data_IF_067783426996
#
_entry.id   IF_067783426996
#
_cell.length_a   1.000
_cell.length_b   1.000
_cell.length_c   1.000
_cell.angle_alpha   90.00
_cell.angle_beta   90.00
_cell.angle_gamma   90.00
#
_symmetry.space_group_name_H-M   'P 1'
#
loop_
_entity.id
_entity.type
_entity.pdbx_description
1 polymer ?
#
# COMPACT_ATOMS: atom_id res chain seq x y z
N UNK A 1 -63.99 -10.09 23.25
CA UNK A 1 -62.70 -9.47 22.40
C UNK A 1 -61.12 -10.19 23.25
N UNK A 2 -60.59 -10.85 23.19
CA UNK A 2 -59.50 -11.10 23.87
C UNK A 2 -58.01 -10.50 23.36
N UNK A 3 -57.30 -9.59 23.90
CA UNK A 3 -56.33 -9.35 23.84
C UNK A 3 -55.29 -9.35 23.94
N UNK A 4 -54.92 -10.90 24.07
CA UNK A 4 -53.59 -11.28 24.28
C UNK A 4 -52.62 -11.21 22.76
N UNK A 5 -52.10 -9.91 23.12
CA UNK A 5 -51.02 -9.67 22.14
C UNK A 5 -49.73 -10.61 23.10
N UNK A 6 -49.15 -11.37 21.87
CA UNK A 6 -47.81 -11.98 22.40
C UNK A 6 -46.60 -10.76 23.01
N UNK A 7 -46.08 -10.74 23.91
CA UNK A 7 -45.25 -9.72 24.33
C UNK A 7 -44.31 -10.26 23.27
N UNK A 8 -43.83 -8.79 22.39
CA UNK A 8 -42.57 -9.04 21.62
C UNK A 8 -41.26 -8.65 22.40
N UNK A 9 -40.35 -9.85 21.82
CA UNK A 9 -39.18 -9.41 22.68
C UNK A 9 -37.81 -9.74 21.22
N UNK A 10 -37.24 -8.20 21.88
CA UNK A 10 -36.90 -8.40 20.63
C UNK A 10 -34.67 -8.71 21.47
N UNK A 11 -33.94 -9.23 21.08
CA UNK A 11 -32.44 -9.46 21.30
C UNK A 11 -31.76 -8.83 20.32
N UNK A 12 -30.93 -7.82 20.73
CA UNK A 12 -29.48 -7.16 20.39
C UNK A 12 -28.24 -7.87 20.63
N UNK A 13 -27.69 -8.54 19.33
CA UNK A 13 -26.43 -8.85 19.34
C UNK A 13 -25.35 -7.92 19.98
N UNK A 14 -24.43 -8.02 20.73
CA UNK A 14 -23.22 -7.15 21.20
C UNK A 14 -22.31 -8.05 20.94
N UNK A 15 -21.08 -7.53 20.38
CA UNK A 15 -19.46 -7.95 20.55
C UNK A 15 -18.73 -7.10 20.93
N UNK A 16 -17.90 -7.36 22.24
CA UNK A 16 -16.49 -6.98 22.80
C UNK A 16 -15.77 -7.46 22.46
N UNK A 17 -14.73 -6.24 22.22
CA UNK A 17 -13.34 -7.27 22.23
C UNK A 17 -12.40 -6.12 23.37
N UNK A 18 -11.69 -7.62 23.94
CA UNK A 18 -10.83 -6.79 25.51
C UNK A 18 -9.48 -6.24 24.36
N UNK A 19 -9.29 -5.11 24.14
CA UNK A 19 -8.03 -4.32 23.45
C UNK A 19 -8.30 -3.03 22.68
N UNK A 20 -7.65 -2.55 22.46
CA UNK A 20 -7.47 -1.18 21.70
C UNK A 20 -7.58 -1.42 20.59
N UNK A 21 -8.62 -1.31 19.87
CA UNK A 21 -8.94 -1.16 18.77
C UNK A 21 -7.97 -0.07 17.99
N UNK A 22 -7.81 1.28 17.99
CA UNK A 22 -6.86 2.27 17.82
C UNK A 22 -5.10 1.68 17.66
N UNK A 23 -4.76 0.73 18.22
CA UNK A 23 -3.82 -0.02 18.38
C UNK A 23 -3.61 -0.93 17.27
N UNK A 24 -4.24 -1.38 17.15
CA UNK A 24 -4.62 -2.53 16.16
C UNK A 24 -3.66 -2.50 14.50
N UNK A 25 -3.18 -3.66 14.16
CA UNK A 25 -2.30 -3.17 12.81
C UNK A 25 -3.07 -3.11 11.82
N UNK A 26 -3.56 -2.04 10.82
CA UNK A 26 -3.82 -2.05 10.01
C UNK A 26 -2.81 -2.64 8.95
N UNK A 27 -1.95 -2.56 8.58
CA UNK A 27 -0.71 -3.10 7.14
C UNK A 27 -0.72 -4.58 7.13
N UNK A 28 -0.79 -5.40 6.62
CA UNK A 28 0.04 -6.78 6.64
C UNK A 28 1.17 -6.72 7.01
N UNK A 29 1.98 -7.29 7.81
CA UNK A 29 3.35 -7.44 7.54
C UNK A 29 3.70 -8.98 7.44
N UNK A 30 3.08 -9.74 7.26
CA UNK A 30 3.60 -11.10 6.92
C UNK A 30 4.40 -11.48 5.57
N UNK A 31 4.61 -12.81 5.37
CA UNK A 31 5.46 -13.05 4.19
C UNK A 31 4.05 -13.02 2.92
N UNK A 32 4.15 -12.87 2.17
CA UNK A 32 3.68 -13.45 0.67
C UNK A 32 3.01 -15.04 0.36
N UNK A 33 2.14 -15.69 -0.03
CA UNK A 33 2.21 -16.75 -0.09
C UNK A 33 3.23 -17.68 -0.70
N UNK A 34 4.32 -17.12 -1.35
CA UNK A 34 5.45 -18.03 -2.13
C UNK A 34 6.48 -17.78 -0.93
N UNK A 35 6.42 -16.75 0.42
CA UNK A 35 7.41 -16.91 1.33
C UNK A 35 8.41 -15.99 1.03
N UNK A 36 8.50 -15.40 -0.55
CA UNK A 36 9.76 -14.78 -1.21
C UNK A 36 10.00 -12.90 -0.53
N UNK A 37 8.59 -12.53 -0.23
CA UNK A 37 8.93 -11.27 0.17
C UNK A 37 7.91 -10.78 1.52
N UNK A 38 7.47 -10.12 2.15
CA UNK A 38 6.90 -9.63 3.51
C UNK A 38 5.98 -8.21 3.01
N UNK A 39 4.66 -8.24 3.27
CA UNK A 39 3.68 -6.76 2.62
C UNK A 39 4.58 -5.84 3.48
N UNK A 40 4.34 -4.12 2.95
CA UNK A 40 4.10 -4.30 1.34
C UNK A 40 5.46 -4.53 0.75
N UNK A 41 5.39 -4.22 -0.57
CA UNK A 41 6.56 -5.24 -1.42
C UNK A 41 6.38 -4.44 -2.99
N UNK A 42 7.64 -4.11 -3.39
CA UNK A 42 7.49 -3.75 -4.80
C UNK A 42 7.96 -4.86 -6.08
N UNK A 43 7.00 -4.91 -6.94
CA UNK A 43 7.57 -5.39 -7.86
C UNK A 43 7.59 -5.35 -9.43
N UNK A 44 7.74 -6.29 -10.42
CA UNK A 44 7.68 -5.41 -11.84
C UNK A 44 6.50 -6.55 -11.96
N UNK A 45 5.84 -6.57 -12.98
CA UNK A 45 4.63 -7.44 -13.66
C UNK A 45 5.20 -8.58 -14.01
N UNK A 46 4.94 -9.40 -13.52
CA UNK A 46 5.61 -10.72 -13.95
C UNK A 46 5.06 -10.80 -15.55
N UNK A 47 6.16 -10.75 -16.69
CA UNK A 47 5.85 -11.03 -17.76
C UNK A 47 5.28 -12.77 -17.61
N UNK A 48 4.32 -12.21 -18.72
CA UNK A 48 3.44 -13.63 -18.85
C UNK A 48 4.26 -14.63 -19.74
N UNK A 49 4.92 -15.05 -19.16
CA UNK A 49 5.58 -16.30 -19.67
C UNK A 49 4.49 -17.04 -20.34
N UNK A 50 4.01 -17.29 -21.48
CA UNK A 50 3.12 -17.57 -22.62
C UNK A 50 2.81 -19.16 -21.69
N UNK A 51 0.83 -18.48 -21.55
CA UNK A 51 0.24 -19.51 -21.16
C UNK A 51 0.17 -20.80 -22.37
N UNK A 52 1.27 -21.80 -22.52
CA UNK A 52 1.33 -22.90 -23.64
C UNK A 52 0.42 -23.79 -22.86
N UNK A 53 -0.51 -23.74 -23.92
CA UNK A 53 -1.73 -24.61 -24.11
C UNK A 53 -0.90 -25.89 -24.84
N UNK A 54 -0.05 -26.79 -23.99
CA UNK A 54 0.34 -28.01 -24.21
C UNK A 54 0.45 -29.21 -23.54
N UNK A 55 0.45 -29.84 -22.66
CA UNK A 55 0.81 -30.82 -22.10
C UNK A 55 1.94 -31.39 -23.02
N UNK A 56 3.30 -31.51 -22.07
CA UNK A 56 4.63 -32.38 -22.07
C UNK A 56 5.44 -31.84 -21.51
N UNK A 57 6.29 -33.25 -21.06
CA UNK A 57 7.76 -32.53 -20.11
C UNK A 57 8.74 -31.89 -21.02
N UNK A 58 9.34 -30.97 -19.66
CA UNK A 58 10.81 -31.41 -19.69
C UNK A 58 11.23 -29.49 -19.56
N UNK A 59 12.55 -29.51 -18.68
CA UNK A 59 13.21 -28.96 -18.41
C UNK A 59 13.28 -27.37 -17.42
N UNK A 60 14.21 -27.26 -16.63
CA UNK A 60 14.19 -26.56 -15.29
C UNK A 60 14.49 -25.16 -15.78
N UNK A 61 13.72 -24.43 -16.75
CA UNK A 61 14.88 -22.92 -16.57
C UNK A 61 13.64 -21.98 -15.05
N UNK A 62 14.78 -22.20 -14.39
CA UNK A 62 14.62 -21.21 -12.78
C UNK A 62 14.21 -19.65 -13.56
N UNK A 63 13.12 -19.80 -13.55
CA UNK A 63 12.27 -18.25 -13.44
C UNK A 63 12.95 -17.32 -12.10
N UNK A 64 13.87 -16.74 -12.10
CA UNK A 64 14.68 -16.12 -11.11
C UNK A 64 13.28 -15.27 -10.43
N UNK A 65 13.58 -16.40 -8.97
CA UNK A 65 12.97 -15.92 -7.93
C UNK A 65 13.00 -15.07 -7.46
N UNK A 66 12.32 -13.98 -7.45
CA UNK A 66 12.53 -12.43 -7.12
C UNK A 66 12.48 -12.25 -5.68
N UNK A 67 13.91 -12.29 -4.95
CA UNK A 67 14.25 -12.27 -3.34
C UNK A 67 13.68 -10.80 -3.10
N UNK A 68 13.62 -10.83 -1.89
CA UNK A 68 12.55 -9.68 -1.05
C UNK A 68 14.17 -8.21 -0.95
N UNK A 69 13.33 -7.88 -1.77
CA UNK A 69 14.74 -6.22 -1.69
C UNK A 69 14.87 -5.56 -0.34
N UNK A 70 16.15 -6.28 0.20
CA UNK A 70 16.47 -5.49 1.19
C UNK A 70 17.44 -4.39 0.87
N UNK A 71 17.54 -4.83 -0.82
CA UNK A 71 18.29 -4.07 -1.50
C UNK A 71 17.53 -2.55 -2.79
N UNK A 72 18.31 -1.40 -3.59
CA UNK A 72 17.51 -0.94 -4.06
C UNK A 72 16.81 -1.44 -4.97
N UNK A 73 15.69 -0.78 -5.12
CA UNK A 73 14.99 -1.20 -6.83
C UNK A 73 15.35 -0.27 -7.34
N UNK A 74 15.83 -1.48 -8.59
CA UNK A 74 16.75 -0.73 -9.89
C UNK A 74 15.02 -0.39 -11.21
N UNK A 75 14.82 0.75 -11.38
CA UNK A 75 13.90 0.96 -12.21
C UNK A 75 13.88 1.32 -13.33
N UNK A 76 13.81 0.84 -14.64
CA UNK A 76 14.09 1.37 -15.75
C UNK A 76 13.35 1.40 -16.77
N UNK A 77 12.42 2.58 -17.19
CA UNK A 77 11.05 3.08 -17.49
C UNK A 77 10.73 2.41 -19.17
N UNK A 78 11.98 2.09 -19.71
CA UNK A 78 12.06 1.99 -20.96
C UNK A 78 12.00 0.28 -20.85
N UNK A 79 11.97 -0.25 -19.71
CA UNK A 79 12.49 -1.92 -19.57
C UNK A 79 10.90 -2.37 -18.90
N UNK A 80 10.57 -1.59 -17.98
CA UNK A 80 9.37 -2.32 -17.16
C UNK A 80 8.71 -0.44 -17.16
N UNK A 81 7.66 -0.60 -17.97
CA UNK A 81 6.60 0.97 -18.10
C UNK A 81 6.40 1.40 -16.87
N UNK A 82 6.14 0.33 -15.69
CA UNK A 82 5.28 0.24 -14.46
C UNK A 82 5.80 -0.65 -13.62
N UNK A 83 5.43 -0.18 -12.26
CA UNK A 83 6.02 -1.34 -10.98
C UNK A 83 4.80 -1.49 -10.38
N UNK A 84 4.81 -2.15 -9.38
CA UNK A 84 3.55 -2.91 -8.82
C UNK A 84 3.81 -3.13 -7.20
N UNK A 85 3.08 -2.05 -6.73
CA UNK A 85 3.00 -2.22 -5.17
C UNK A 85 2.10 -2.93 -4.43
N UNK A 86 2.34 -3.88 -4.03
CA UNK A 86 1.55 -5.27 -3.26
C UNK A 86 1.54 -4.98 -1.95
N UNK A 87 0.49 -4.86 -1.53
CA UNK A 87 0.06 -4.47 -0.03
C UNK A 87 -1.47 -5.58 0.70
N UNK A 88 -1.59 -5.78 1.62
CA UNK A 88 -2.42 -6.81 2.31
C UNK A 88 -3.10 -5.76 3.90
N UNK A 89 -4.27 -5.62 3.69
CA UNK A 89 -5.15 -5.04 5.14
C UNK A 89 -5.54 -6.21 6.04
N UNK A 90 -5.32 -5.96 7.64
CA UNK A 90 -5.70 -7.04 8.35
C UNK A 90 -7.13 -6.67 8.71
N UNK A 91 -7.53 -5.19 8.99
CA UNK A 91 -8.81 -4.77 9.75
C UNK A 91 -9.23 -3.88 8.49
N UNK A 92 -8.44 -3.46 7.42
CA UNK A 92 -8.85 -2.32 6.29
C UNK A 92 -8.60 -0.93 7.07
N UNK A 93 -8.76 0.05 6.30
CA UNK A 93 -8.65 1.30 6.52
C UNK A 93 -9.60 2.13 6.01
N UNK A 94 -9.99 3.29 6.78
CA UNK A 94 -11.02 4.41 6.02
C UNK A 94 -10.29 5.53 5.45
N UNK A 95 -9.11 5.41 5.39
CA UNK A 95 -8.11 6.53 4.47
C UNK A 95 -7.16 5.73 4.30
N UNK A 96 -6.64 5.47 2.66
CA UNK A 96 -5.28 4.93 2.42
C UNK A 96 -5.02 5.23 1.44
N UNK A 97 -3.45 5.95 1.17
CA UNK A 97 -3.08 6.78 0.28
C UNK A 97 -1.76 6.21 -0.14
N UNK A 98 -0.34 6.77 -0.97
CA UNK A 98 0.42 6.55 -1.59
C UNK A 98 1.50 7.29 -1.68
N UNK A 99 2.06 7.93 -1.20
CA UNK A 99 3.00 9.26 -1.41
C UNK A 99 4.56 8.51 -1.97
N UNK A 100 5.35 9.48 -2.29
CA UNK A 100 6.69 9.60 -3.08
C UNK A 100 7.14 10.47 -2.10
N UNK A 101 8.45 9.79 -1.40
CA UNK A 101 9.46 10.59 -0.70
C UNK A 101 10.50 10.57 -1.25
N UNK A 102 11.45 11.52 -0.87
CA UNK A 102 13.25 11.85 -1.07
C UNK A 102 13.78 10.61 -0.93
N UNK A 103 14.93 10.05 -1.43
CA UNK A 103 15.57 9.22 -0.80
C UNK A 103 16.28 9.44 0.11
N UNK A 104 16.47 10.39 0.91
CA UNK A 104 17.14 11.07 2.02
C UNK A 104 16.14 11.15 2.72
N UNK A 105 14.73 10.56 2.94
CA UNK A 105 13.47 11.08 3.66
C UNK A 105 14.18 9.70 5.07
N UNK A 106 13.77 10.32 6.06
CA UNK A 106 13.75 9.51 7.53
C UNK A 106 12.69 10.16 8.26
N UNK A 107 11.94 9.11 8.31
CA UNK A 107 10.46 9.47 9.24
C UNK A 107 10.60 9.47 11.21
N UNK A 108 10.20 10.70 11.26
CA UNK A 108 10.08 10.69 12.71
C UNK A 108 9.54 9.91 13.30
N UNK A 109 9.28 10.49 14.90
CA UNK A 109 7.98 10.65 15.95
C UNK A 109 7.11 11.19 15.00
N UNK A 110 5.80 10.65 15.65
CA UNK A 110 4.71 11.91 14.92
C UNK A 110 4.84 13.15 15.71
N UNK A 111 4.70 14.11 14.61
CA UNK A 111 4.60 15.56 14.94
C UNK A 111 3.66 16.45 14.77
N UNK A 112 3.36 17.62 15.03
CA UNK A 112 2.01 18.23 15.11
C UNK A 112 1.81 19.32 13.62
N UNK A 113 2.25 18.42 12.91
CA UNK A 113 2.12 18.78 11.24
C UNK A 113 0.53 18.60 11.29
N UNK A 114 0.61 19.99 10.38
CA UNK A 114 -1.15 20.00 10.20
C UNK A 114 -1.31 20.18 8.46
N UNK A 115 -0.32 20.04 7.85
CA UNK A 115 0.01 19.49 6.29
C UNK A 115 0.31 18.07 5.85
N UNK A 116 -0.37 17.61 5.42
CA UNK A 116 -0.42 15.75 5.61
C UNK A 116 -0.20 15.46 3.74
N UNK A 117 -0.25 16.88 3.12
CA UNK A 117 0.00 16.86 1.59
C UNK A 117 1.13 17.55 1.22
N UNK A 118 1.67 18.02 2.04
CA UNK A 118 3.58 18.55 2.14
C UNK A 118 4.27 17.89 2.46
N UNK A 119 3.66 17.18 4.01
CA UNK A 119 4.84 16.67 4.38
C UNK A 119 4.46 15.69 5.20
N UNK A 120 4.76 14.46 6.13
CA UNK A 120 4.60 13.40 6.96
C UNK A 120 5.98 13.12 8.04
N UNK A 121 5.26 13.20 8.89
CA UNK A 121 6.57 13.02 10.12
C UNK A 121 7.73 13.42 10.00
N UNK A 122 7.93 15.01 9.66
CA UNK A 122 9.22 15.89 9.90
C UNK A 122 9.65 15.08 8.34
N UNK A 123 9.29 14.77 7.10
CA UNK A 123 9.99 14.62 6.26
C UNK A 123 9.18 15.37 4.73
N UNK A 124 9.46 15.78 3.63
CA UNK A 124 8.61 16.76 3.00
C UNK A 124 8.59 15.51 1.96
N UNK A 125 6.91 15.34 1.30
CA UNK A 125 6.26 15.02 0.27
C UNK A 125 6.16 15.44 -0.83
N UNK A 126 6.96 14.26 -1.90
CA UNK A 126 7.52 14.71 -3.29
C UNK A 126 6.04 14.99 -4.19
N UNK A 127 5.10 13.88 -3.92
CA UNK A 127 4.09 14.08 -4.51
C UNK A 127 3.02 12.78 -4.47
N UNK A 128 2.18 12.54 -4.20
CA UNK A 128 0.87 11.11 -4.84
C UNK A 128 0.94 10.67 -5.70
N UNK A 129 1.08 9.51 -5.75
CA UNK A 129 0.99 8.39 -6.56
C UNK A 129 -0.18 8.44 -7.15
N UNK A 130 -0.90 8.71 -8.24
CA UNK A 130 -2.24 9.07 -9.02
C UNK A 130 -3.13 8.01 -8.76
N UNK A 131 -4.40 8.43 -8.13
CA UNK A 131 -5.57 7.77 -7.79
C UNK A 131 -5.00 6.09 -6.67
N UNK A 132 -4.17 6.95 -5.84
CA UNK A 132 -3.66 6.11 -4.90
C UNK A 132 -4.48 6.21 -3.27
N UNK A 133 -5.29 7.39 -2.99
CA UNK A 133 -6.14 7.98 -2.60
C UNK A 133 -7.32 7.15 -2.25
N UNK A 134 -7.74 6.74 -1.17
CA UNK A 134 -9.12 6.17 -1.31
C UNK A 134 -9.59 6.47 0.45
N UNK A 135 -11.03 6.20 0.02
CA UNK A 135 -11.41 6.60 1.21
C UNK A 135 -12.60 5.79 2.06
N UNK A 136 -11.98 4.40 1.71
CA UNK A 136 -12.07 3.01 2.29
C UNK A 136 -11.61 1.81 1.26
N UNK A 137 -10.63 1.31 2.43
CA UNK A 137 -10.07 0.33 1.94
C UNK A 137 -10.29 -1.02 3.04
N UNK A 138 -10.70 -2.08 2.29
CA UNK A 138 -11.46 -3.09 3.06
C UNK A 138 -10.30 -3.61 3.42
N UNK A 139 -10.40 -4.43 4.33
CA UNK A 139 -10.04 -5.61 4.63
C UNK A 139 -9.53 -6.76 3.49
N UNK A 140 -7.91 -7.26 3.28
CA UNK A 140 -7.99 -8.72 2.56
C UNK A 140 -8.35 -9.84 3.46
N UNK A 141 -8.88 -10.66 2.34
CA UNK A 141 -9.26 -11.82 2.78
C UNK A 141 -7.94 -12.42 2.87
N UNK A 142 -8.19 -13.99 3.63
CA UNK A 142 -6.94 -15.01 3.63
C UNK A 142 -5.83 -15.25 2.38
N UNK A 143 -6.11 -15.13 1.31
CA UNK A 143 -5.37 -15.32 -0.44
C UNK A 143 -5.39 -14.45 -1.07
N UNK A 144 -6.35 -13.11 -1.14
CA UNK A 144 -6.42 -11.96 -1.54
C UNK A 144 -4.91 -11.10 -1.06
N UNK A 145 -5.08 -9.91 -2.34
CA UNK A 145 -3.87 -9.01 -1.96
C UNK A 145 -4.31 -7.92 -2.83
N UNK A 146 -4.33 -6.86 -2.37
CA UNK A 146 -4.27 -5.86 -2.98
C UNK A 146 -2.83 -4.83 -3.69
N UNK A 147 -3.26 -4.66 -5.21
CA UNK A 147 -2.00 -3.97 -6.04
C UNK A 147 -2.66 -3.08 -6.42
N UNK A 148 -1.45 -2.05 -6.35
CA UNK A 148 -1.05 -0.79 -7.27
C UNK A 148 0.00 -0.67 -8.33
N UNK A 149 -0.49 -0.67 -9.72
CA UNK A 149 0.40 -0.15 -10.83
C UNK A 149 0.78 1.19 -9.94
N UNK A 150 2.10 1.62 -10.32
CA UNK A 150 2.64 2.94 -10.73
C UNK A 150 3.95 2.98 -11.76
N UNK A 151 3.80 4.23 -12.54
CA UNK A 151 4.31 4.00 -13.50
C UNK A 151 5.21 5.68 -13.63
N UNK A 152 5.96 5.81 -12.57
CA UNK A 152 6.64 6.73 -12.27
C UNK A 152 6.03 7.99 -12.55
N UNK A 153 4.81 8.63 -12.04
CA UNK A 153 4.08 9.64 -12.54
C UNK A 153 3.74 9.99 -11.08
N UNK A 154 3.76 11.27 -11.01
CA UNK A 154 2.65 11.92 -9.47
C UNK A 154 2.01 12.85 -9.41
N UNK A 155 1.19 13.23 -8.83
CA UNK A 155 0.51 14.49 -7.87
C UNK A 155 0.88 14.98 -7.53
N UNK A 156 0.43 16.36 -7.37
CA UNK A 156 0.74 17.26 -5.98
C UNK A 156 -0.68 18.07 -5.36
N UNK A 157 -0.28 18.83 -4.60
CA UNK A 157 -2.03 19.40 -3.99
C UNK A 157 -1.67 20.40 -4.95
N UNK A 158 -0.54 21.20 -5.55
CA UNK A 158 -0.43 22.28 -6.29
C UNK A 158 -1.46 22.27 -8.06
N UNK A 159 -0.81 20.79 -8.25
CA UNK A 159 -1.31 20.29 -9.76
C UNK A 159 -1.76 18.82 -9.58
N UNK A 160 -3.28 18.74 -9.72
CA UNK A 160 -4.14 17.28 -9.94
C UNK A 160 -3.22 16.63 -11.21
N UNK A 161 -2.58 17.80 -12.18
CA UNK A 161 -2.63 16.28 -13.60
C UNK A 161 -0.86 15.67 -13.41
N UNK A 162 -1.15 14.42 -13.63
CA UNK A 162 0.32 13.52 -13.21
C UNK A 162 1.14 13.99 -14.41
N UNK A 163 2.23 13.93 -13.60
CA UNK A 163 3.65 14.36 -14.44
C UNK A 163 4.64 13.50 -13.57
N UNK A 164 5.62 12.98 -14.75
CA UNK A 164 7.04 11.92 -14.51
C UNK A 164 7.80 12.76 -13.36
N UNK A 165 8.06 11.90 -12.38
CA UNK A 165 9.45 11.97 -11.92
C UNK A 165 10.72 11.80 -12.57
N UNK A 166 11.42 12.74 -12.22
CA UNK A 166 12.84 12.88 -13.21
C UNK A 166 13.66 11.31 -12.86
N UNK A 167 14.69 11.46 -13.37
CA UNK A 167 15.71 10.53 -13.14
C UNK A 167 16.25 11.02 -11.53
N UNK A 168 16.27 9.45 -11.04
CA UNK A 168 16.33 10.08 -9.54
C UNK A 168 16.27 9.13 -8.27
N UNK A 169 16.15 8.70 -7.39
CA UNK A 169 16.06 8.39 -6.22
C UNK A 169 15.18 8.39 -5.34
N UNK A 170 14.20 7.66 -5.08
CA UNK A 170 13.14 7.87 -4.31
C UNK A 170 12.74 6.87 -3.38
N UNK A 171 11.56 6.92 -2.43
CA UNK A 171 10.92 5.88 -1.75
C UNK A 171 9.52 6.12 -1.85
N UNK A 172 8.88 5.11 -1.46
CA UNK A 172 7.10 4.80 -1.47
C UNK A 172 7.01 4.71 -0.36
N UNK A 173 5.93 5.85 0.16
CA UNK A 173 5.01 5.70 1.94
C UNK A 173 3.82 5.39 1.14
N UNK A 174 3.64 3.92 2.28
CA UNK A 174 2.13 3.45 2.01
C UNK A 174 1.58 3.82 3.47
N UNK A 175 0.47 5.35 3.65
CA UNK A 175 -0.07 5.24 5.17
C UNK A 175 -1.30 4.44 4.94
N UNK A 176 -2.06 4.26 6.20
CA UNK A 176 -3.26 3.87 6.15
C UNK A 176 -3.76 4.61 7.84
N UNK A 177 -4.74 4.99 7.57
CA UNK A 177 -5.69 5.69 8.82
C UNK A 177 -6.23 4.65 9.60
N UNK A 178 -5.63 4.40 10.71
CA UNK A 178 -5.89 3.63 12.02
C UNK A 178 -7.28 3.78 11.83
N UNK A 179 -8.63 2.75 12.17
CA UNK A 179 -10.10 2.81 12.27
C UNK A 179 -10.57 3.77 13.00
N UNK A 180 -10.21 4.15 14.26
CA UNK A 180 -10.64 5.05 15.24
C UNK A 180 -9.83 5.88 15.08
N UNK A 181 -9.02 6.19 14.09
CA UNK A 181 -8.10 7.57 13.45
C UNK A 181 -8.45 9.01 13.11
N UNK A 182 -8.14 9.73 13.73
CA UNK A 182 -8.13 11.05 12.94
C UNK A 182 -7.26 11.63 11.75
N UNK A 183 -7.72 12.01 10.99
CA UNK A 183 -7.10 11.78 9.56
C UNK A 183 -5.73 13.33 9.50
N UNK A 184 -6.17 14.14 10.63
CA UNK A 184 -5.31 15.80 11.15
C UNK A 184 -4.30 14.70 12.27
N UNK A 185 -4.13 13.80 12.58
CA UNK A 185 -3.05 13.14 13.64
C UNK A 185 -2.29 12.38 13.37
N UNK A 186 -1.10 12.42 12.93
CA UNK A 186 0.23 11.69 12.10
C UNK A 186 0.60 10.22 13.17
N UNK A 187 -0.01 10.31 14.75
CA UNK A 187 0.00 8.96 15.48
C UNK A 187 -0.94 8.50 14.96
N UNK A 188 -2.13 8.53 14.29
CA UNK A 188 -3.06 7.85 14.00
C UNK A 188 -2.63 7.33 12.94
N UNK A 189 -1.74 6.96 11.92
CA UNK A 189 -1.84 7.04 10.63
C UNK A 189 -0.81 5.79 10.98
N UNK A 190 -0.76 4.88 10.12
CA UNK A 190 0.07 3.60 10.13
C UNK A 190 0.69 3.64 8.89
N UNK A 191 2.28 3.39 8.91
CA UNK A 191 2.87 3.77 7.73
C UNK A 191 3.67 2.17 7.22
N UNK A 192 4.38 2.40 6.21
CA UNK A 192 5.51 1.48 5.38
C UNK A 192 6.17 2.41 4.49
N UNK A 193 7.72 2.35 4.47
CA UNK A 193 8.54 3.13 3.48
C UNK A 193 9.23 1.92 2.89
N UNK A 194 9.16 2.07 1.33
CA UNK A 194 9.63 1.10 0.70
C UNK A 194 11.41 0.97 0.95
N UNK A 195 11.94 0.21 0.80
CA UNK A 195 13.66 0.37 -0.14
C UNK A 195 13.73 1.82 -1.05
N UNK A 196 14.52 2.13 -1.42
CA UNK A 196 15.64 2.77 -2.22
C UNK A 196 15.20 2.35 -3.69
N UNK A 197 14.16 3.51 -4.48
CA UNK A 197 13.34 3.14 -5.85
C UNK A 197 14.64 4.35 -6.61
N UNK A 198 15.07 3.16 -7.27
CA UNK A 198 16.50 4.22 -8.47
C UNK A 198 15.93 4.33 -9.64
N UNK A 199 15.27 5.21 -10.09
CA UNK A 199 14.57 5.37 -11.37
C UNK A 199 15.39 6.05 -12.54
N UNK A 200 15.54 5.52 -13.79
CA UNK A 200 15.69 5.76 -14.75
C UNK A 200 14.78 5.75 -16.02
N UNK A 201 14.49 7.28 -16.15
CA UNK A 201 13.38 7.38 -16.86
C UNK A 201 14.02 8.72 -18.31
N UNK A 202 14.19 7.75 -19.56
CA UNK A 202 15.01 8.12 -20.67
C UNK A 202 13.78 9.55 -21.31
N UNK A 203 12.73 9.19 -20.82
CA UNK A 203 11.89 10.67 -21.25
C UNK A 203 11.67 11.58 -20.47
N UNK A 204 12.42 11.81 -19.83
CA UNK A 204 13.04 12.85 -18.60
C UNK A 204 13.45 13.91 -19.17
#
# INVERSE_FOLDING_TARGET
>A
MNSNAECESHNLPYYGVLGSLQEQSILDRGPNHNKTANYPYLTYHAETSSSSKNGTNMSDAAGQVQLPLTTAFAWDLQKHSETIIHFRTLLGSPFFCVDVLPRTAVLSRATNNQDFNKSFRGTRLIGLVPESDTRSMPRTSAHDVFTRSWNATIVTHESQEPHFLPNGSYKVLVRALRITGRNETEAHWEYWVSPEVKLVNAKG
#
